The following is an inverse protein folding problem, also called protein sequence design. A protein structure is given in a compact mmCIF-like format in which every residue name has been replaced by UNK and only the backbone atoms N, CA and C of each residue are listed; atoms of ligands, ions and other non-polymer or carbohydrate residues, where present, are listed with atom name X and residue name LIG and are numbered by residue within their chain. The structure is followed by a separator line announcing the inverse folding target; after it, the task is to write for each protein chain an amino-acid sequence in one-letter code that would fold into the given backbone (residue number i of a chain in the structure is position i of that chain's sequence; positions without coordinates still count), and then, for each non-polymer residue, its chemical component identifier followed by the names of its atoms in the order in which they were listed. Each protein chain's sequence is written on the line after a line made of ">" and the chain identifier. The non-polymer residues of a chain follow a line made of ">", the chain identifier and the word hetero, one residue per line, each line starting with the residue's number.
data_IF_103333086141
#
_entry.id   IF_103333086141
#
_cell.length_a   1.000
_cell.length_b   1.000
_cell.length_c   1.000
_cell.angle_alpha   90.00
_cell.angle_beta   90.00
_cell.angle_gamma   90.00
#
_symmetry.space_group_name_H-M   'P 1'
#
loop_
_entity.id
_entity.type
_entity.pdbx_description
1 polymer ?
#
# COMPACT_ATOMS: atom_id res chain seq x y z
N UNK A 1 -11.59 38.88 -6.05
CA UNK A 1 -10.91 37.88 -7.31
C UNK A 1 -9.94 36.79 -6.94
N UNK A 2 -9.13 37.06 -5.31
CA UNK A 2 -8.02 36.27 -4.73
C UNK A 2 -8.80 34.82 -4.61
N UNK A 3 -9.75 35.12 -3.66
CA UNK A 3 -10.60 33.87 -3.68
C UNK A 3 -11.35 32.51 -4.43
N UNK A 4 -11.93 33.81 -6.11
CA UNK A 4 -12.47 32.90 -6.74
C UNK A 4 -11.28 31.74 -7.35
N UNK A 5 -9.87 32.30 -7.69
CA UNK A 5 -8.52 31.88 -7.61
C UNK A 5 -8.09 30.65 -6.93
N UNK A 6 -8.58 30.91 -5.82
CA UNK A 6 -8.55 29.55 -4.70
C UNK A 6 -9.15 28.56 -5.06
N UNK A 7 -10.43 28.71 -5.08
CA UNK A 7 -11.61 27.51 -5.70
C UNK A 7 -11.46 27.17 -6.56
N UNK A 8 -11.03 27.91 -7.75
CA UNK A 8 -10.64 27.04 -9.30
C UNK A 8 -9.50 26.17 -9.13
N UNK A 9 -8.13 26.57 -8.49
CA UNK A 9 -7.70 25.82 -7.97
C UNK A 9 -8.04 24.11 -7.19
N UNK A 10 -8.69 24.48 -6.45
CA UNK A 10 -9.16 23.30 -5.32
C UNK A 10 -9.96 22.68 -5.95
N UNK A 11 -11.00 22.80 -7.52
CA UNK A 11 -11.53 22.75 -8.19
C UNK A 11 -10.51 21.29 -9.57
N UNK A 12 -9.67 22.38 -9.87
CA UNK A 12 -9.06 21.41 -10.40
C UNK A 12 -8.12 20.36 -9.80
N UNK A 13 -7.76 20.96 -8.60
CA UNK A 13 -6.59 19.58 -8.00
C UNK A 13 -7.70 18.18 -8.05
N UNK A 14 -8.81 18.77 -7.40
CA UNK A 14 -9.88 17.68 -7.25
C UNK A 14 -10.19 16.59 -8.22
N UNK A 15 -10.70 17.44 -9.53
CA UNK A 15 -10.77 16.74 -10.66
C UNK A 15 -9.58 15.59 -11.30
N UNK A 16 -8.34 16.58 -11.20
CA UNK A 16 -6.96 16.14 -11.62
C UNK A 16 -7.13 14.49 -10.99
N UNK A 17 -6.69 15.07 -9.42
CA UNK A 17 -7.14 13.50 -8.58
C UNK A 17 -8.18 12.74 -8.52
N UNK A 18 -9.51 12.80 -8.87
CA UNK A 18 -9.55 11.98 -8.37
C UNK A 18 -10.43 11.34 -10.50
N UNK A 19 -9.41 11.73 -11.32
CA UNK A 19 -9.31 11.39 -12.35
C UNK A 19 -9.26 9.82 -12.94
N UNK A 20 -7.99 9.70 -11.76
CA UNK A 20 -7.85 7.93 -12.21
C UNK A 20 -8.80 7.07 -11.45
N UNK A 21 -9.55 7.55 -10.14
CA UNK A 21 -10.32 6.84 -9.68
C UNK A 21 -11.38 6.78 -10.39
N UNK A 22 -12.27 7.80 -11.10
CA UNK A 22 -12.94 7.81 -11.91
C UNK A 22 -13.22 6.86 -13.33
N UNK A 23 -11.79 6.67 -14.03
CA UNK A 23 -11.38 5.46 -14.64
C UNK A 23 -11.19 3.86 -14.17
N UNK A 24 -10.93 4.30 -12.92
CA UNK A 24 -10.54 2.99 -12.46
C UNK A 24 -12.14 2.20 -12.35
N UNK A 25 -13.00 2.98 -11.85
CA UNK A 25 -14.42 2.92 -11.41
C UNK A 25 -15.48 2.28 -12.93
N UNK A 26 -15.18 3.58 -13.66
CA UNK A 26 -15.71 2.48 -15.32
C UNK A 26 -15.48 1.66 -15.99
N UNK A 27 -13.73 0.95 -15.45
CA UNK A 27 -12.83 -0.10 -15.98
C UNK A 27 -13.79 -1.21 -15.24
N UNK A 28 -13.97 -0.84 -13.84
CA UNK A 28 -14.14 -2.37 -13.01
C UNK A 28 -15.99 -2.67 -13.53
N UNK A 29 -16.86 -1.57 -13.97
CA UNK A 29 -18.48 -1.45 -14.13
C UNK A 29 -18.48 -2.05 -15.73
N UNK A 30 -17.00 -2.07 -17.02
CA UNK A 30 -17.15 -2.09 -18.31
C UNK A 30 -16.59 -3.38 -18.10
N UNK A 31 -17.44 -4.53 -19.25
CA UNK A 31 -17.43 -5.96 -20.22
C UNK A 31 -15.98 -6.25 -20.13
N UNK A 32 -15.63 -7.16 -19.80
CA UNK A 32 -14.20 -7.53 -20.05
C UNK A 32 -13.65 -7.90 -21.16
N UNK A 33 -14.28 -8.18 -22.02
CA UNK A 33 -13.77 -7.84 -23.72
C UNK A 33 -13.98 -7.00 -23.71
N UNK A 34 -14.40 -5.23 -23.54
CA UNK A 34 -14.36 -4.61 -23.76
C UNK A 34 -13.31 -3.44 -23.10
N UNK A 35 -12.75 -4.12 -22.22
CA UNK A 35 -11.34 -3.35 -20.94
C UNK A 35 -10.26 -2.35 -21.53
N UNK A 36 -10.29 -2.54 -22.86
CA UNK A 36 -9.32 -1.65 -23.68
C UNK A 36 -10.23 -0.45 -24.46
N UNK A 37 -11.04 -0.51 -24.28
CA UNK A 37 -12.22 0.39 -24.68
C UNK A 37 -11.72 2.39 -24.00
N UNK A 38 -11.21 3.22 -25.06
CA UNK A 38 -10.87 4.63 -24.32
C UNK A 38 -11.99 5.54 -23.90
N UNK A 39 -12.94 5.22 -24.30
CA UNK A 39 -14.16 5.68 -24.31
C UNK A 39 -13.98 6.58 -22.53
N UNK A 40 -14.18 7.82 -22.73
CA UNK A 40 -14.54 8.19 -21.01
C UNK A 40 -15.94 7.98 -20.13
N UNK A 41 -16.95 8.02 -20.82
CA UNK A 41 -18.30 7.36 -20.63
C UNK A 41 -18.80 5.75 -20.54
N UNK A 42 -18.96 5.81 -19.43
CA UNK A 42 -19.42 4.15 -18.79
C UNK A 42 -20.17 3.54 -20.32
N UNK A 43 -19.40 2.68 -20.90
CA UNK A 43 -19.55 1.98 -22.51
C UNK A 43 -19.84 0.43 -21.54
N UNK A 44 -20.82 -0.40 -22.12
CA UNK A 44 -21.20 -1.78 -21.89
C UNK A 44 -20.97 -2.09 -20.45
N UNK A 45 -21.69 -1.45 -19.56
CA UNK A 45 -22.14 -1.99 -17.82
C UNK A 45 -22.36 -3.01 -17.75
N UNK A 46 -21.60 -3.77 -17.18
CA UNK A 46 -22.03 -5.24 -16.32
C UNK A 46 -21.53 -5.20 -14.88
N UNK A 47 -21.74 -5.69 -14.28
CA UNK A 47 -21.52 -6.45 -13.05
C UNK A 47 -21.24 -7.78 -12.87
N UNK A 48 -20.51 -8.34 -14.22
CA UNK A 48 -20.24 -9.31 -14.02
C UNK A 48 -18.39 -10.12 -13.12
N UNK A 49 -17.59 -8.78 -13.66
CA UNK A 49 -16.44 -8.33 -13.26
C UNK A 49 -16.70 -8.48 -11.35
N UNK A 50 -17.39 -7.77 -10.88
CA UNK A 50 -17.47 -7.90 -9.26
C UNK A 50 -18.23 -9.20 -9.05
N UNK A 51 -19.35 -9.79 -9.79
CA UNK A 51 -19.49 -11.59 -9.43
C UNK A 51 -18.32 -12.41 -9.64
N UNK A 52 -17.74 -12.38 -10.71
CA UNK A 52 -16.16 -13.14 -11.00
C UNK A 52 -15.16 -12.91 -9.61
N UNK A 53 -15.06 -11.88 -9.70
CA UNK A 53 -13.97 -11.33 -8.41
C UNK A 53 -14.33 -11.68 -7.03
N UNK A 54 -16.17 -12.66 -6.76
CA UNK A 54 -16.16 -12.74 -5.69
C UNK A 54 -16.95 -14.28 -5.52
N UNK A 55 -16.81 -14.79 -7.01
CA UNK A 55 -16.84 -15.96 -7.43
C UNK A 55 -16.01 -17.17 -6.84
N UNK A 56 -15.58 -17.97 -5.87
CA UNK A 56 -14.94 -18.90 -5.19
C UNK A 56 -14.74 -19.72 -6.03
N UNK A 57 -15.96 -20.20 -6.79
CA UNK A 57 -15.86 -21.41 -7.93
C UNK A 57 -14.93 -21.27 -8.53
N UNK A 58 -14.67 -20.62 -9.22
CA UNK A 58 -13.68 -20.18 -10.45
C UNK A 58 -11.90 -20.10 -9.78
N UNK A 59 -12.13 -20.55 -8.60
CA UNK A 59 -10.51 -20.46 -8.10
C UNK A 59 -9.99 -19.37 -7.57
N UNK A 60 -11.16 -18.17 -7.33
CA UNK A 60 -10.06 -17.05 -6.80
C UNK A 60 -11.00 -17.06 -5.47
N UNK A 61 -10.19 -16.68 -4.60
CA UNK A 61 -10.53 -16.44 -3.26
C UNK A 61 -10.23 -15.03 -3.12
N UNK A 62 -10.81 -14.18 -3.22
CA UNK A 62 -10.61 -12.95 -3.15
C UNK A 62 -10.87 -12.21 -1.98
N UNK A 63 -12.13 -12.78 -0.99
CA UNK A 63 -12.28 -12.50 -0.01
C UNK A 63 -11.16 -12.90 1.24
N UNK A 64 -10.85 -14.27 0.78
CA UNK A 64 -9.25 -14.62 1.50
C UNK A 64 -8.46 -13.96 1.53
N UNK A 65 -8.22 -13.11 0.23
CA UNK A 65 -7.24 -12.18 0.29
C UNK A 65 -6.98 -11.23 0.95
N UNK A 66 -8.42 -10.38 0.98
CA UNK A 66 -8.57 -9.62 2.17
C UNK A 66 -8.42 -9.62 3.23
N UNK A 67 -8.77 -10.76 3.67
CA UNK A 67 -8.54 -11.20 4.75
C UNK A 67 -7.08 -11.36 5.30
N UNK A 68 -6.26 -12.27 4.15
CA UNK A 68 -4.86 -11.94 4.71
C UNK A 68 -4.29 -10.72 4.61
N UNK A 69 -4.80 -10.01 4.08
CA UNK A 69 -4.40 -8.34 3.77
C UNK A 69 -4.54 -7.76 5.24
N UNK A 70 -5.80 -7.80 5.61
CA UNK A 70 -5.84 -7.32 6.79
C UNK A 70 -5.57 -7.70 8.01
N UNK A 71 -4.88 -9.04 8.40
CA UNK A 71 -4.34 -9.97 9.18
C UNK A 71 -3.08 -8.88 8.92
N UNK A 72 -2.42 -9.18 8.02
CA UNK A 72 -0.86 -8.66 7.62
C UNK A 72 -0.53 -7.27 7.75
N UNK A 73 -2.00 -6.40 7.68
CA UNK A 73 -1.48 -4.66 7.64
C UNK A 73 -1.97 -4.50 9.36
N UNK A 74 -2.53 -4.77 9.96
CA UNK A 74 -3.42 -4.89 11.16
C UNK A 74 -1.91 -4.91 12.15
N UNK A 75 -1.16 -6.10 11.81
CA UNK A 75 -0.27 -7.18 12.41
C UNK A 75 1.16 -6.17 12.60
N UNK A 76 1.21 -5.75 11.27
CA UNK A 76 2.58 -4.85 10.69
C UNK A 76 2.44 -3.65 11.53
N UNK A 77 1.07 -3.10 11.57
CA UNK A 77 0.87 -1.64 12.04
C UNK A 77 0.76 -1.36 13.18
N UNK A 78 0.00 -2.40 14.07
CA UNK A 78 0.34 -2.33 15.43
C UNK A 78 1.51 -2.57 16.39
N UNK A 79 2.11 -3.73 15.91
CA UNK A 79 4.17 -3.69 15.85
C UNK A 79 4.80 -2.45 15.20
N UNK A 80 4.79 -2.08 14.01
CA UNK A 80 4.78 -0.85 13.84
C UNK A 80 5.63 0.16 14.57
N UNK A 81 3.93 0.71 15.12
CA UNK A 81 3.75 1.46 15.87
C UNK A 81 3.90 1.19 17.40
N UNK A 82 3.49 0.25 18.01
CA UNK A 82 4.86 0.46 19.22
C UNK A 82 5.63 0.51 19.46
N UNK A 83 6.63 -0.29 18.12
CA UNK A 83 8.20 -0.12 18.31
C UNK A 83 8.35 1.50 18.26
N UNK A 84 8.17 2.47 17.20
CA UNK A 84 7.93 3.65 16.56
C UNK A 84 7.51 4.26 17.45
N UNK A 85 6.48 4.46 18.13
CA UNK A 85 6.45 5.43 19.24
C UNK A 85 7.65 5.65 20.47
N UNK A 86 8.14 4.13 21.26
CA UNK A 86 9.13 4.62 21.99
C UNK A 86 10.31 5.25 21.37
N UNK A 87 10.57 4.64 20.24
CA UNK A 87 11.49 5.10 19.06
C UNK A 87 11.64 6.49 18.79
N UNK A 88 10.43 7.26 18.54
CA UNK A 88 10.37 8.44 18.34
C UNK A 88 10.51 9.39 19.90
N UNK A 89 10.02 8.93 20.87
CA UNK A 89 9.98 9.54 22.02
C UNK A 89 11.46 9.32 22.76
N UNK A 90 12.32 8.38 22.04
CA UNK A 90 13.66 8.16 22.80
C UNK A 90 14.30 9.22 22.23
N UNK A 91 14.26 9.63 20.68
CA UNK A 91 14.89 10.29 20.04
C UNK A 91 14.40 12.04 20.25
N UNK A 92 13.37 12.53 20.44
CA UNK A 92 12.46 13.77 20.59
C UNK A 92 12.54 14.07 21.87
N UNK A 93 12.70 13.11 23.24
CA UNK A 93 12.86 13.77 24.26
C UNK A 93 14.12 13.78 25.51
N UNK A 94 14.52 12.79 24.66
CA UNK A 94 15.70 12.23 25.91
C UNK A 94 17.43 12.66 24.91
N UNK A 95 18.08 13.40 25.65
CA UNK A 95 19.43 13.73 25.46
C UNK A 95 20.50 12.48 25.71
N UNK A 96 20.54 11.83 24.75
CA UNK A 96 21.72 10.31 24.66
C UNK A 96 22.59 10.47 24.28
N UNK A 97 24.27 10.40 24.65
CA UNK A 97 25.26 10.28 23.52
C UNK A 97 25.02 9.18 22.21
N UNK A 98 25.07 9.87 20.95
CA UNK A 98 24.89 9.09 19.69
C UNK A 98 23.80 9.51 19.03
N UNK A 99 22.93 10.55 20.04
CA UNK A 99 21.27 10.61 18.72
C UNK A 99 21.57 10.89 17.51
N UNK A 100 22.64 11.82 17.08
CA UNK A 100 23.01 11.92 15.89
C UNK A 100 23.12 10.94 14.90
N UNK A 101 23.67 9.70 14.84
CA UNK A 101 24.42 8.41 14.70
C UNK A 101 23.03 8.26 14.49
N UNK A 102 22.11 8.06 15.53
CA UNK A 102 20.57 6.87 15.34
C UNK A 102 19.75 7.83 14.32
N UNK A 103 19.23 8.96 14.55
CA UNK A 103 18.85 9.42 13.15
C UNK A 103 19.44 9.61 12.09
N UNK A 104 21.12 9.63 12.15
CA UNK A 104 21.18 9.52 10.30
C UNK A 104 21.10 8.20 9.92
N UNK A 105 21.21 6.60 10.82
CA UNK A 105 20.91 5.81 10.04
C UNK A 105 19.63 5.30 10.07
N UNK A 106 18.33 5.92 10.23
CA UNK A 106 17.15 5.50 10.44
C UNK A 106 17.08 6.37 8.89
N UNK A 107 17.38 7.56 8.82
CA UNK A 107 17.36 8.22 7.77
C UNK A 107 17.95 7.92 6.55
N UNK A 108 19.09 7.25 6.44
CA UNK A 108 19.62 6.58 5.63
C UNK A 108 18.82 5.08 4.85
N UNK A 109 18.60 4.29 5.92
CA UNK A 109 17.48 3.29 5.90
C UNK A 109 16.11 3.65 4.95
N UNK A 110 15.77 4.45 5.56
CA UNK A 110 14.58 5.12 4.92
C UNK A 110 14.62 5.27 3.28
N UNK A 111 15.85 5.51 2.25
CA UNK A 111 16.63 5.87 1.36
C UNK A 111 17.05 5.01 0.77
N UNK A 112 16.71 3.95 1.65
CA UNK A 112 17.23 2.44 0.75
C UNK A 112 16.08 1.82 -0.23
N UNK A 113 16.74 1.35 -1.35
CA UNK A 113 15.43 0.74 -2.27
C UNK A 113 14.74 -0.54 -2.25
N UNK A 114 13.35 -0.31 -1.44
CA UNK A 114 13.03 -1.79 -1.54
C UNK A 114 13.24 -2.82 -2.67
N UNK A 115 13.28 -2.23 -3.57
CA UNK A 115 13.39 -3.20 -4.86
C UNK A 115 14.41 -4.02 -4.17
N UNK A 116 15.74 -3.66 -4.44
CA UNK A 116 16.97 -4.20 -4.12
C UNK A 116 17.01 -5.19 -2.68
N UNK A 117 15.88 -5.07 -1.96
CA UNK A 117 15.89 -6.26 -1.01
C UNK A 117 15.15 -7.46 -1.20
N UNK A 118 14.23 -7.54 -2.66
CA UNK A 118 13.23 -8.38 -2.82
C UNK A 118 14.03 -9.94 -3.12
N UNK A 119 15.04 -9.77 -3.71
CA UNK A 119 15.90 -11.43 -3.61
C UNK A 119 16.87 -11.78 -2.64
N UNK A 120 17.36 -10.58 -2.14
CA UNK A 120 18.07 -11.68 -0.37
C UNK A 120 16.72 -11.71 0.33
N UNK A 121 15.95 -11.17 0.46
CA UNK A 121 14.74 -11.68 1.25
C UNK A 121 14.12 -13.03 0.72
N UNK A 122 13.92 -12.85 -0.68
CA UNK A 122 13.37 -13.97 -0.98
C UNK A 122 13.93 -15.62 -0.65
N UNK A 123 15.78 -15.22 -0.60
CA UNK A 123 16.47 -16.30 -0.61
C UNK A 123 16.22 -16.50 1.15
N UNK A 124 16.55 -15.68 1.73
CA UNK A 124 16.47 -15.76 3.17
C UNK A 124 15.22 -16.39 3.65
N UNK A 125 13.86 -15.84 2.97
CA UNK A 125 13.00 -16.74 3.32
C UNK A 125 12.42 -18.06 3.22
N UNK A 126 13.33 -18.69 1.79
CA UNK A 126 13.26 -19.70 1.08
C UNK A 126 14.13 -20.83 2.18
N UNK A 127 15.58 -20.10 2.36
CA UNK A 127 16.14 -21.00 3.74
C UNK A 127 15.71 -21.18 4.84
N UNK A 128 15.22 -20.17 5.58
CA UNK A 128 14.33 -20.33 6.48
C UNK A 128 13.12 -21.35 6.21
N UNK A 129 12.43 -21.73 5.30
CA UNK A 129 11.30 -22.06 4.90
C UNK A 129 9.82 -21.44 5.23
N UNK A 130 10.19 -20.28 5.60
CA UNK A 130 8.88 -19.24 5.60
C UNK A 130 8.35 -18.85 4.38
N UNK A 131 8.27 -18.93 3.21
CA UNK A 131 7.87 -18.82 1.89
C UNK A 131 6.07 -19.48 1.72
N UNK A 132 5.50 -18.18 1.81
CA UNK A 132 3.68 -18.81 1.74
C UNK A 132 3.43 -18.34 3.12
N UNK A 133 4.13 -18.01 3.87
CA UNK A 133 3.39 -17.50 5.59
C UNK A 133 3.01 -16.34 5.82
N UNK A 134 2.30 -15.82 7.03
CA UNK A 134 2.18 -14.32 7.49
C UNK A 134 3.55 -14.11 7.78
N UNK A 135 4.45 -14.74 8.42
CA UNK A 135 5.73 -13.93 9.23
C UNK A 135 6.89 -13.24 7.82
N UNK A 136 7.16 -13.96 6.78
CA UNK A 136 7.79 -13.47 5.45
C UNK A 136 6.97 -12.67 5.21
N UNK A 137 5.60 -11.75 5.11
CA UNK A 137 5.52 -10.30 5.15
C UNK A 137 5.21 -9.58 6.16
N UNK A 138 5.16 -9.66 7.43
CA UNK A 138 5.27 -8.80 8.40
C UNK A 138 6.44 -8.67 8.71
N UNK A 139 7.40 -9.30 8.73
CA UNK A 139 8.53 -9.15 9.48
C UNK A 139 9.20 -7.69 8.63
N UNK A 140 9.43 -8.12 7.11
CA UNK A 140 9.92 -6.79 6.39
C UNK A 140 9.14 -5.46 6.32
N UNK A 141 7.58 -6.08 6.28
CA UNK A 141 6.79 -4.82 6.22
C UNK A 141 7.04 -3.53 7.38
N UNK A 142 7.40 -4.63 8.90
CA UNK A 142 7.18 -3.94 10.05
C UNK A 142 8.79 -2.77 9.67
N UNK A 143 9.92 -3.27 8.93
CA UNK A 143 11.16 -2.50 8.85
C UNK A 143 10.67 -1.25 8.07
N UNK A 144 9.78 -1.54 7.25
CA UNK A 144 9.46 -0.84 5.57
C UNK A 144 8.60 0.29 6.52
N UNK A 145 7.63 0.38 7.49
CA UNK A 145 6.73 1.12 8.29
C UNK A 145 7.34 1.68 9.11
N UNK A 146 8.99 1.40 9.59
CA UNK A 146 9.51 2.19 10.32
C UNK A 146 10.36 2.87 9.69
N UNK A 147 10.34 4.54 9.24
CA UNK A 147 11.22 5.29 8.82
C UNK A 147 10.94 6.29 10.35
#
# INVERSE_FOLDING_TARGET
>A
MKKIWHYVGVIFIMFWGLAPFYWMLITALRDSAHTFDTTPWPTHVTLQNFYDALATDKGNDFLGAIGNSLVISLSTTAIAVAVGVFTAYAIARLDFPGKGIVTGVILAASMFPGIALVTPLFQLFGDLGWIGTYRAMIIPNISFALP
#
